data_IF_896407317157
#
_entry.id   IF_896407317157
#
_cell.length_a   1.000
_cell.length_b   1.000
_cell.length_c   1.000
_cell.angle_alpha   90.00
_cell.angle_beta   90.00
_cell.angle_gamma   90.00
#
_symmetry.space_group_name_H-M   'P 1'
#
loop_
_entity.id
_entity.type
_entity.pdbx_description
1 polymer ?
#
# COMPACT_ATOMS: atom_id res chain seq x y z
N UNK A 1 -58.49 15.40 -8.85
CA UNK A 1 -57.79 16.38 -8.18
C UNK A 1 -56.08 16.30 -7.52
N UNK A 2 -55.44 17.10 -7.77
CA UNK A 2 -53.98 17.24 -7.67
C UNK A 2 -53.79 17.74 -6.18
N UNK A 3 -53.93 16.72 -5.78
CA UNK A 3 -53.37 17.12 -4.20
C UNK A 3 -51.60 17.24 -4.38
N UNK A 4 -51.63 18.99 -4.47
CA UNK A 4 -50.23 19.56 -3.87
C UNK A 4 -50.31 19.16 -2.54
N UNK A 5 -49.34 18.66 -2.15
CA UNK A 5 -48.78 18.64 -1.12
C UNK A 5 -47.77 20.19 -1.00
N UNK A 6 -48.41 21.15 -0.21
CA UNK A 6 -48.09 21.74 0.32
C UNK A 6 -46.37 21.56 0.88
N UNK A 7 -45.76 22.53 0.61
CA UNK A 7 -44.19 22.12 1.84
C UNK A 7 -44.36 22.96 2.30
N UNK A 8 -44.77 22.04 3.82
CA UNK A 8 -44.44 22.33 4.95
C UNK A 8 -43.11 23.37 5.34
N UNK A 9 -42.65 24.35 5.45
CA UNK A 9 -41.82 24.73 5.85
C UNK A 9 -41.49 24.41 7.54
N UNK A 10 -41.05 23.45 7.41
CA UNK A 10 -40.38 22.42 8.78
C UNK A 10 -39.02 23.10 8.94
N UNK A 11 -38.70 22.68 9.82
CA UNK A 11 -37.20 23.56 10.15
C UNK A 11 -36.13 22.14 9.36
N UNK A 12 -34.92 22.59 8.91
CA UNK A 12 -34.26 22.05 8.18
C UNK A 12 -33.77 20.72 8.89
N UNK A 13 -33.98 19.49 8.31
CA UNK A 13 -33.58 18.19 8.89
C UNK A 13 -32.34 18.23 9.64
N UNK A 14 -32.56 18.00 10.94
CA UNK A 14 -31.16 17.97 11.82
C UNK A 14 -30.40 16.65 11.39
N UNK A 15 -29.55 16.77 10.40
CA UNK A 15 -28.09 16.39 9.64
C UNK A 15 -27.58 15.72 10.88
N UNK A 16 -27.40 14.19 11.08
CA UNK A 16 -26.30 13.55 11.28
C UNK A 16 -25.74 12.77 10.59
N UNK A 17 -24.38 12.47 10.75
CA UNK A 17 -23.82 11.86 10.07
C UNK A 17 -24.10 10.29 8.97
N UNK A 18 -25.07 9.62 9.69
CA UNK A 18 -25.68 8.44 9.37
C UNK A 18 -26.85 8.89 8.65
N UNK A 19 -27.46 9.81 8.93
CA UNK A 19 -28.92 10.38 8.24
C UNK A 19 -27.67 10.97 6.38
N UNK A 20 -26.79 11.59 6.57
CA UNK A 20 -26.16 12.10 5.50
C UNK A 20 -25.65 10.98 4.81
N UNK A 21 -24.89 9.98 5.19
CA UNK A 21 -24.51 8.77 4.56
C UNK A 21 -25.78 7.85 4.07
N UNK A 22 -27.10 7.77 4.66
CA UNK A 22 -28.15 7.14 3.79
C UNK A 22 -28.54 7.68 2.86
N UNK A 23 -28.37 8.91 3.14
CA UNK A 23 -28.91 10.17 1.80
C UNK A 23 -27.95 9.81 0.53
N UNK A 24 -26.87 10.04 0.51
CA UNK A 24 -25.79 9.99 -0.17
C UNK A 24 -25.43 8.38 -1.05
N UNK A 25 -25.73 7.43 -0.06
CA UNK A 25 -26.32 6.50 -0.69
C UNK A 25 -26.95 6.05 -1.63
N UNK A 26 -28.61 6.33 -1.03
CA UNK A 26 -29.77 6.34 -2.12
C UNK A 26 -29.40 6.96 -3.28
N UNK A 27 -28.65 8.43 -3.48
CA UNK A 27 -28.49 8.96 -4.41
C UNK A 27 -27.79 8.57 -5.44
N UNK A 28 -26.39 7.45 -4.87
CA UNK A 28 -25.59 6.69 -5.68
C UNK A 28 -25.89 5.60 -5.70
N UNK A 29 -27.27 4.85 -5.20
CA UNK A 29 -27.27 3.46 -5.23
C UNK A 29 -27.57 3.44 -7.03
N UNK A 30 -26.43 2.26 -7.03
CA UNK A 30 -26.41 1.12 -8.53
C UNK A 30 -25.63 2.63 -9.94
N UNK A 31 -25.30 3.97 -9.57
CA UNK A 31 -24.52 4.87 -10.32
C UNK A 31 -23.57 5.33 -10.07
N UNK A 32 -22.37 5.87 -10.59
CA UNK A 32 -21.92 7.16 -10.52
C UNK A 32 -22.86 8.73 -10.64
N UNK A 33 -22.44 9.35 -9.73
CA UNK A 33 -23.19 10.85 -9.42
C UNK A 33 -22.20 11.67 -9.25
N UNK A 34 -21.69 12.60 -10.24
CA UNK A 34 -21.03 13.64 -10.06
C UNK A 34 -21.26 14.89 -9.22
N UNK A 35 -19.79 15.67 -8.53
CA UNK A 35 -19.69 16.26 -7.48
C UNK A 35 -21.53 17.35 -8.49
N UNK A 36 -21.07 18.02 -9.23
CA UNK A 36 -22.39 18.86 -9.37
C UNK A 36 -24.06 18.20 -9.39
N UNK A 37 -23.96 17.24 -9.89
CA UNK A 37 -25.21 16.82 -9.72
C UNK A 37 -25.96 16.31 -7.88
N UNK A 38 -25.06 16.74 -7.03
CA UNK A 38 -25.35 17.01 -5.69
C UNK A 38 -26.19 17.52 -5.67
N UNK A 39 -27.41 17.40 -4.41
CA UNK A 39 -28.12 18.38 -4.08
C UNK A 39 -27.46 19.85 -2.75
N UNK A 40 -27.28 21.05 -3.16
CA UNK A 40 -26.62 22.61 -2.45
C UNK A 40 -26.75 21.67 -1.03
N UNK A 41 -27.43 21.32 -0.63
CA UNK A 41 -27.71 20.62 0.86
C UNK A 41 -27.03 19.68 1.59
N UNK A 42 -27.15 18.99 0.33
CA UNK A 42 -26.62 17.38 1.46
C UNK A 42 -24.87 17.69 0.89
N UNK A 43 -24.68 18.54 -0.03
CA UNK A 43 -23.03 18.68 -0.17
C UNK A 43 -22.64 19.74 0.57
N UNK A 44 -23.12 20.47 0.95
CA UNK A 44 -22.68 21.25 2.13
C UNK A 44 -22.93 20.03 3.51
N UNK A 45 -23.84 19.47 3.60
CA UNK A 45 -23.68 18.24 5.03
C UNK A 45 -22.48 17.42 4.48
N UNK A 46 -22.35 16.66 3.36
CA UNK A 46 -21.35 15.98 3.44
C UNK A 46 -19.80 16.64 3.78
N UNK A 47 -19.36 17.91 3.91
CA UNK A 47 -18.03 18.58 3.96
C UNK A 47 -18.15 18.59 5.59
N UNK A 48 -19.16 19.09 5.84
CA UNK A 48 -19.74 19.10 7.65
C UNK A 48 -19.36 17.98 8.35
N UNK A 49 -20.42 17.22 7.92
CA UNK A 49 -20.12 15.84 8.89
C UNK A 49 -19.37 14.91 8.41
N UNK A 50 -18.78 14.48 6.97
CA UNK A 50 -17.92 13.70 6.36
C UNK A 50 -16.43 14.16 6.28
N UNK A 51 -15.98 15.92 6.34
CA UNK A 51 -14.93 15.93 5.72
C UNK A 51 -15.16 15.94 4.23
N UNK A 52 -15.83 15.34 3.46
CA UNK A 52 -15.61 15.72 1.69
C UNK A 52 -17.20 14.78 1.61
N UNK A 53 -17.14 15.07 0.09
CA UNK A 53 -18.20 14.10 -0.74
C UNK A 53 -17.68 13.11 -1.28
N UNK A 54 -16.64 12.78 -1.63
CA UNK A 54 -15.92 11.83 -1.57
C UNK A 54 -15.93 10.77 -0.76
N UNK A 55 -14.91 11.15 0.52
CA UNK A 55 -15.50 10.49 1.73
C UNK A 55 -16.41 9.96 2.14
N UNK A 56 -17.73 11.02 1.99
CA UNK A 56 -19.48 10.52 2.61
C UNK A 56 -19.69 9.52 1.69
N UNK A 57 -19.31 9.39 0.23
CA UNK A 57 -19.59 8.50 -1.23
C UNK A 57 -19.06 6.99 -0.46
N UNK A 58 -17.77 7.20 -0.52
CA UNK A 58 -17.38 6.07 0.34
C UNK A 58 -17.67 5.25 1.38
N UNK A 59 -17.97 6.22 2.47
CA UNK A 59 -18.18 5.99 3.84
C UNK A 59 -19.83 5.12 3.67
N UNK A 60 -20.72 6.08 2.65
CA UNK A 60 -21.97 5.55 2.37
C UNK A 60 -22.50 3.65 2.05
N UNK A 61 -21.43 3.82 1.01
CA UNK A 61 -20.80 2.38 0.04
C UNK A 61 -20.66 1.54 1.31
N UNK A 62 -20.19 1.94 2.24
CA UNK A 62 -19.38 1.07 3.06
C UNK A 62 -20.43 0.50 4.06
N UNK A 63 -20.98 1.10 4.55
CA UNK A 63 -22.06 0.92 5.72
C UNK A 63 -23.57 0.91 5.17
N UNK A 64 -23.90 0.74 3.79
CA UNK A 64 -25.54 0.36 2.94
C UNK A 64 -25.58 -0.47 2.31
N UNK A 65 -24.34 -1.01 1.69
CA UNK A 65 -24.28 -2.27 0.31
C UNK A 65 -24.67 -3.54 1.27
N UNK A 66 -25.82 -4.09 0.90
CA UNK A 66 -26.76 -4.89 1.10
C UNK A 66 -25.95 -6.38 0.76
N UNK A 67 -25.04 -6.95 0.15
CA UNK A 67 -24.63 -7.95 -0.63
C UNK A 67 -22.91 -7.78 -0.84
N UNK A 68 -22.77 -8.43 0.48
CA UNK A 68 -20.87 -8.72 0.76
C UNK A 68 -21.41 -10.30 0.05
N UNK A 69 -20.77 -10.42 -0.53
CA UNK A 69 -19.51 -11.82 -0.50
C UNK A 69 -18.15 -11.79 0.38
N UNK A 70 -17.09 -12.75 0.55
CA UNK A 70 -15.48 -12.89 1.10
C UNK A 70 -14.83 -12.12 -0.09
N UNK A 71 -15.50 -12.01 -1.68
CA UNK A 71 -14.30 -11.76 -2.71
C UNK A 71 -14.77 -9.92 -2.59
N UNK A 72 -15.75 -9.63 -2.77
CA UNK A 72 -16.12 -8.01 -2.50
C UNK A 72 -15.21 -7.02 -1.15
N UNK A 73 -15.66 -8.10 0.13
CA UNK A 73 -15.14 -7.76 1.46
C UNK A 73 -13.74 -7.94 1.25
N UNK A 74 -12.71 -8.77 0.58
CA UNK A 74 -11.25 -8.74 0.57
C UNK A 74 -10.88 -7.72 -0.26
N UNK A 75 -11.85 -7.21 -1.36
CA UNK A 75 -11.02 -6.29 -2.18
C UNK A 75 -11.51 -4.81 -1.49
N UNK A 76 -12.23 -4.76 -0.57
CA UNK A 76 -12.60 -3.85 0.33
C UNK A 76 -12.00 -3.71 0.99
N UNK A 77 -11.32 -4.61 2.10
CA UNK A 77 -10.45 -4.70 2.84
C UNK A 77 -9.08 -3.80 2.25
N UNK A 78 -8.37 -4.46 1.36
CA UNK A 78 -7.59 -3.43 0.57
C UNK A 78 -7.72 -1.95 0.54
N UNK A 79 -8.62 -1.65 -0.05
CA UNK A 79 -9.17 -0.39 -0.22
C UNK A 79 -9.19 0.47 1.15
N UNK A 80 -9.68 0.17 2.46
CA UNK A 80 -9.76 0.73 3.69
C UNK A 80 -8.20 0.80 4.13
N UNK A 81 -7.31 -0.51 4.14
CA UNK A 81 -6.08 -0.23 4.81
C UNK A 81 -5.12 0.46 3.73
N UNK A 82 -5.38 0.62 2.30
CA UNK A 82 -4.70 1.91 2.09
C UNK A 82 -5.28 3.15 1.97
N UNK A 83 -6.20 3.24 2.65
CA UNK A 83 -6.61 4.85 2.91
C UNK A 83 -6.73 5.03 4.79
N UNK A 84 -6.98 5.96 5.31
CA UNK A 84 -6.64 6.58 7.04
C UNK A 84 -6.91 5.57 7.74
N UNK A 85 -7.43 4.03 7.66
CA UNK A 85 -8.22 2.91 8.50
C UNK A 85 -6.58 2.07 8.39
N UNK A 86 -5.26 2.91 9.00
CA UNK A 86 -4.35 1.47 9.61
C UNK A 86 -4.77 1.29 10.50
N UNK A 87 -5.12 1.31 11.59
CA UNK A 87 -5.31 1.14 12.66
C UNK A 87 -6.69 0.06 12.74
N UNK A 88 -6.47 -0.89 13.93
CA UNK A 88 -7.75 -1.33 13.59
C UNK A 88 -8.93 -0.88 14.72
N UNK A 89 -8.69 0.00 15.24
CA UNK A 89 -10.13 1.16 15.74
C UNK A 89 -10.78 2.18 15.09
N UNK A 90 -9.66 2.15 13.94
CA UNK A 90 -10.32 3.08 13.23
C UNK A 90 -11.38 2.92 12.38
N UNK A 91 -11.33 1.52 12.39
CA UNK A 91 -12.40 0.50 11.10
C UNK A 91 -13.88 1.08 11.18
N UNK A 92 -14.52 1.07 10.76
CA UNK A 92 -16.27 1.38 10.62
C UNK A 92 -16.83 0.21 11.19
N UNK A 93 -17.63 0.28 11.86
CA UNK A 93 -18.11 -0.97 12.27
C UNK A 93 -19.00 -2.24 12.23
N UNK A 94 -20.02 -1.87 11.16
CA UNK A 94 -20.06 -2.74 9.92
C UNK A 94 -19.17 -3.50 9.55
N UNK A 95 -17.76 -2.85 9.13
CA UNK A 95 -16.87 -3.35 8.61
C UNK A 95 -15.88 -4.89 9.53
N UNK A 96 -15.92 -3.85 10.65
CA UNK A 96 -15.30 -4.90 12.08
C UNK A 96 -16.22 -5.77 12.31
N UNK A 97 -17.58 -5.89 11.84
CA UNK A 97 -18.95 -7.17 11.88
C UNK A 97 -18.62 -8.16 10.78
N UNK A 98 -18.54 -7.15 9.60
CA UNK A 98 -17.69 -8.67 8.60
C UNK A 98 -16.52 -9.02 8.64
N UNK A 99 -15.64 -8.27 9.03
CA UNK A 99 -13.99 -9.27 9.66
C UNK A 99 -14.51 -10.32 10.12
N UNK A 100 -15.27 -9.91 11.82
CA UNK A 100 -15.23 -11.38 12.55
C UNK A 100 -16.16 -12.33 11.81
N UNK A 101 -17.02 -12.11 11.07
CA UNK A 101 -17.73 -13.01 10.37
C UNK A 101 -17.12 -13.85 9.11
N UNK A 102 -16.41 -13.06 8.48
CA UNK A 102 -15.94 -13.42 7.62
C UNK A 102 -14.20 -14.18 7.88
N UNK A 103 -13.59 -13.38 8.84
CA UNK A 103 -12.24 -14.06 9.14
C UNK A 103 -11.76 -14.52 10.74
N UNK A 104 -12.62 -14.16 11.25
CA UNK A 104 -12.87 -14.15 12.78
C UNK A 104 -12.28 -12.71 13.68
N UNK A 105 -11.25 -11.75 12.62
CA UNK A 105 -10.86 -10.48 13.24
C UNK A 105 -10.51 -10.12 11.98
N UNK A 106 -10.39 -8.44 12.30
CA UNK A 106 -9.49 -7.55 11.79
C UNK A 106 -8.04 -7.97 10.89
N UNK A 107 -7.43 -8.48 12.25
CA UNK A 107 -6.10 -8.80 11.74
C UNK A 107 -6.01 -10.27 10.77
N UNK A 108 -6.79 -10.71 10.84
CA UNK A 108 -7.03 -11.92 9.77
C UNK A 108 -7.32 -11.77 8.44
N UNK A 109 -7.89 -10.19 8.39
CA UNK A 109 -8.88 -9.83 7.56
C UNK A 109 -7.79 -9.48 6.69
N UNK A 110 -6.80 -8.40 7.16
CA UNK A 110 -6.12 -7.82 6.71
C UNK A 110 -4.96 -8.83 6.21
N UNK A 111 -4.63 -9.73 6.97
CA UNK A 111 -3.80 -10.93 5.83
C UNK A 111 -4.29 -11.52 5.11
N UNK A 112 -5.37 -11.95 4.89
CA UNK A 112 -6.46 -12.14 3.98
C UNK A 112 -6.17 -11.49 2.81
N UNK A 113 -6.59 -10.39 2.48
CA UNK A 113 -6.33 -9.18 1.95
C UNK A 113 -4.80 -8.88 1.04
N UNK A 114 -3.94 -9.56 2.04
CA UNK A 114 -2.58 -9.51 1.47
C UNK A 114 -1.92 -7.82 2.00
N UNK A 115 -2.82 -7.10 3.10
CA UNK A 115 -2.35 -6.06 3.57
C UNK A 115 -1.35 -6.12 4.56
N UNK A 116 -1.23 -7.30 5.33
CA UNK A 116 0.25 -7.52 6.29
C UNK A 116 1.04 -8.95 5.51
N UNK A 117 1.95 -8.47 5.34
CA UNK A 117 2.84 -8.97 4.74
C UNK A 117 3.27 -9.92 6.01
N UNK A 118 3.58 -11.83 5.43
CA UNK A 118 3.95 -12.39 6.79
C UNK A 118 5.18 -12.14 6.77
N UNK A 119 5.58 -11.86 8.37
CA UNK A 119 7.37 -11.17 8.36
C UNK A 119 7.95 -13.11 8.62
N UNK A 120 7.03 -13.98 8.18
CA UNK A 120 8.23 -15.22 8.12
C UNK A 120 8.32 -15.49 6.83
N UNK A 121 7.56 -15.10 5.67
CA UNK A 121 7.23 -15.31 3.95
C UNK A 121 8.49 -14.24 4.10
N UNK A 122 8.75 -13.12 4.62
CA UNK A 122 10.30 -11.93 3.96
C UNK A 122 11.40 -12.85 4.59
N UNK A 123 11.64 -13.32 6.11
CA UNK A 123 12.42 -14.11 6.15
C UNK A 123 12.84 -15.23 5.43
N UNK A 124 11.62 -15.98 4.73
CA UNK A 124 11.83 -17.20 3.58
C UNK A 124 12.33 -16.52 2.20
N UNK A 125 12.01 -15.32 1.83
CA UNK A 125 13.12 -15.41 0.34
C UNK A 125 13.99 -14.25 0.55
N UNK A 126 14.52 -14.50 2.00
CA UNK A 126 15.67 -13.67 2.43
C UNK A 126 17.11 -15.27 2.36
N UNK A 127 16.47 -16.05 2.45
CA UNK A 127 16.85 -17.31 2.71
C UNK A 127 16.69 -18.42 1.42
N UNK A 128 15.96 -17.77 0.36
CA UNK A 128 15.92 -18.64 -0.70
C UNK A 128 17.53 -17.76 -1.52
N UNK A 129 17.80 -16.21 -1.49
CA UNK A 129 18.30 -15.51 -2.01
C UNK A 129 20.09 -16.54 -1.87
N UNK A 130 19.89 -16.76 -0.26
CA UNK A 130 20.54 -17.66 0.08
C UNK A 130 21.38 -19.40 -0.02
N UNK A 131 19.86 -19.85 -0.32
CA UNK A 131 19.70 -21.43 -0.67
C UNK A 131 20.19 -21.25 -2.15
N UNK A 132 20.46 -21.11 -2.76
CA UNK A 132 21.63 -20.41 -4.61
C UNK A 132 22.72 -21.20 -3.36
N UNK A 133 23.54 -22.26 -3.75
CA UNK A 133 25.09 -22.00 -3.13
C UNK A 133 25.64 -21.96 -4.27
N UNK A 134 26.02 -20.17 -4.00
CA UNK A 134 26.91 -19.58 -4.62
C UNK A 134 28.39 -19.91 -4.36
N UNK A 135 29.26 -19.86 -5.19
CA UNK A 135 30.49 -20.18 -4.99
C UNK A 135 31.03 -19.18 -4.70
N UNK A 136 32.19 -18.90 -4.11
CA UNK A 136 32.76 -17.03 -4.54
C UNK A 136 33.44 -17.29 -6.12
N UNK A 137 33.85 -18.28 -6.54
CA UNK A 137 33.98 -17.95 -8.22
C UNK A 137 32.55 -17.27 -8.82
N UNK A 138 31.72 -18.46 -8.79
CA UNK A 138 30.25 -17.76 -9.48
C UNK A 138 29.80 -16.45 -8.91
N UNK A 139 30.24 -15.79 -7.60
CA UNK A 139 29.89 -14.27 -7.11
C UNK A 139 30.95 -13.37 -8.09
N UNK A 140 32.09 -13.83 -7.92
CA UNK A 140 32.92 -13.07 -8.52
C UNK A 140 32.77 -12.58 -9.98
N UNK A 141 32.92 -13.64 -11.00
CA UNK A 141 32.41 -13.36 -12.34
C UNK A 141 30.95 -13.10 -12.29
N UNK A 142 30.15 -12.48 -11.77
CA UNK A 142 29.02 -11.80 -11.51
C UNK A 142 29.06 -10.30 -11.12
N UNK A 143 29.63 -10.32 -10.22
CA UNK A 143 30.12 -9.13 -9.93
C UNK A 143 31.41 -8.25 -11.08
N UNK A 144 31.83 -8.66 -11.98
CA UNK A 144 32.58 -8.62 -12.99
C UNK A 144 31.77 -8.37 -14.11
N UNK A 145 31.01 -8.93 -14.58
CA UNK A 145 29.70 -8.69 -15.34
C UNK A 145 28.97 -7.42 -14.78
N UNK A 146 28.19 -7.42 -13.62
CA UNK A 146 27.63 -6.38 -13.05
C UNK A 146 28.01 -5.26 -13.04
N UNK A 147 29.37 -4.78 -12.61
CA UNK A 147 29.96 -3.34 -12.71
C UNK A 147 30.21 -2.95 -14.23
N UNK A 148 30.67 -4.10 -15.08
CA UNK A 148 30.96 -3.96 -16.36
C UNK A 148 30.06 -3.40 -17.10
N UNK A 149 28.61 -2.99 -16.83
CA UNK A 149 27.35 -2.66 -16.97
C UNK A 149 27.18 -1.37 -16.25
N UNK A 150 27.53 -0.61 -15.63
CA UNK A 150 28.00 0.64 -15.36
C UNK A 150 27.50 0.71 -13.99
N UNK A 151 27.34 -0.21 -13.27
CA UNK A 151 27.14 -0.37 -11.84
C UNK A 151 28.26 0.18 -10.58
N UNK A 152 29.26 0.71 -10.82
CA UNK A 152 30.15 1.05 -10.33
C UNK A 152 30.34 1.53 -8.83
N UNK A 153 29.25 1.85 -8.62
CA UNK A 153 29.36 3.10 -7.00
C UNK A 153 28.92 1.42 -5.78
N UNK A 154 28.94 1.76 -4.87
CA UNK A 154 28.73 0.47 -3.58
C UNK A 154 27.21 0.69 -3.34
N UNK A 155 26.80 2.03 -3.43
CA UNK A 155 25.35 2.27 -3.30
C UNK A 155 24.53 1.98 -4.53
N UNK A 156 24.74 1.95 -5.56
CA UNK A 156 24.02 1.23 -7.01
C UNK A 156 24.03 0.07 -6.60
N UNK A 157 24.84 -1.20 -5.86
CA UNK A 157 24.65 -2.64 -5.74
C UNK A 157 22.83 -2.68 -4.81
N UNK A 158 22.27 -3.88 -5.22
CA UNK A 158 20.91 -4.10 -4.77
C UNK A 158 21.70 -4.99 -3.41
N UNK A 159 20.39 -4.90 -2.18
CA UNK A 159 20.96 -5.14 -1.11
C UNK A 159 21.48 -6.76 -0.48
N UNK A 160 20.66 -7.73 -1.45
CA UNK A 160 21.47 -8.96 -1.80
C UNK A 160 23.04 -9.39 -2.69
N UNK A 161 23.21 -8.58 -3.10
CA UNK A 161 24.65 -8.32 -3.49
C UNK A 161 25.54 -7.86 -2.73
N UNK A 162 25.15 -7.22 -1.71
CA UNK A 162 25.99 -6.22 -0.62
C UNK A 162 26.17 -7.37 0.55
N UNK A 163 25.43 -8.03 0.88
CA UNK A 163 24.98 -8.80 1.58
C UNK A 163 26.13 -10.07 0.84
N UNK A 164 26.00 -10.86 -0.16
CA UNK A 164 26.61 -11.92 -0.65
C UNK A 164 28.48 -10.86 -0.85
N UNK A 165 28.92 -10.06 -1.15
CA UNK A 165 29.88 -9.06 -1.10
C UNK A 165 30.31 -9.35 0.41
N UNK A 166 29.84 -8.95 1.40
CA UNK A 166 30.34 -9.17 2.47
C UNK A 166 30.25 -10.83 2.98
N UNK A 167 29.61 -11.40 2.77
CA UNK A 167 29.99 -12.80 3.10
C UNK A 167 30.76 -13.61 2.47
N UNK A 168 31.47 -13.36 1.47
CA UNK A 168 32.14 -13.56 0.76
C UNK A 168 33.98 -13.09 0.79
N UNK A 169 33.58 -11.69 0.16
CA UNK A 169 34.99 -10.96 0.42
C UNK A 169 34.92 -9.77 1.69
N UNK A 170 34.06 -9.85 2.66
CA UNK A 170 34.13 -8.82 3.40
C UNK A 170 33.61 -7.68 3.23
N UNK A 171 33.71 -6.92 1.99
CA UNK A 171 32.81 -5.72 1.61
C UNK A 171 32.54 -5.90 0.16
N UNK A 172 31.93 -4.61 -0.06
CA UNK A 172 31.52 -4.50 -1.71
C UNK A 172 32.78 -4.02 -2.50
N UNK A 173 33.70 -3.29 -1.56
CA UNK A 173 35.07 -3.05 -1.59
C UNK A 173 36.52 -4.32 -2.67
N UNK A 174 35.99 -4.78 -1.59
CA UNK A 174 36.58 -6.10 -1.53
C UNK A 174 36.11 -7.22 -2.28
N UNK A 175 35.57 -7.23 -3.01
CA UNK A 175 34.30 -7.89 -3.80
C UNK A 175 35.27 -7.25 -5.35
N UNK A 176 35.01 -5.75 -5.52
CA UNK A 176 35.48 -5.18 -6.52
C UNK A 176 36.81 -5.45 -7.09
N UNK A 177 37.63 -5.46 -6.30
CA UNK A 177 39.37 -5.76 -5.83
C UNK A 177 39.65 -7.33 -6.18
N UNK A 178 38.91 -8.13 -5.60
CA UNK A 178 38.81 -9.34 -5.71
C UNK A 178 38.35 -9.98 -7.33
N UNK A 179 37.37 -9.15 -7.76
CA UNK A 179 37.25 -9.18 -9.18
C UNK A 179 37.79 -8.55 -10.52
N UNK A 180 38.91 -8.31 -9.92
CA UNK A 180 39.76 -7.45 -10.60
C UNK A 180 39.27 -6.31 -11.07
N UNK A 181 38.24 -5.30 -10.84
CA UNK A 181 38.20 -4.41 -11.47
C UNK A 181 38.55 -3.12 -10.88
N UNK A 182 39.01 -3.39 -9.48
CA UNK A 182 39.86 -2.06 -8.95
C UNK A 182 41.21 -2.37 -9.50
N UNK A 183 41.85 -1.45 -10.36
CA UNK A 183 43.13 -1.67 -10.55
C UNK A 183 44.09 -1.03 -9.48
N UNK A 184 45.35 -1.70 -9.11
CA UNK A 184 46.23 -1.12 -8.30
C UNK A 184 46.78 0.27 -8.95
N UNK A 185 46.29 1.35 -7.93
CA UNK A 185 46.65 2.31 -8.49
C UNK A 185 48.22 3.12 -7.77
N UNK A 186 49.34 1.99 -7.33
CA UNK A 186 50.28 2.26 -6.85
C UNK A 186 51.17 2.55 -7.91
N UNK A 187 51.33 2.39 -8.82
CA UNK A 187 52.26 2.02 -10.02
C UNK A 187 52.47 3.33 -10.81
N UNK A 188 51.75 4.45 -10.69
CA UNK A 188 51.68 5.46 -11.37
C UNK A 188 52.44 6.58 -10.85
N UNK A 189 53.29 6.50 -9.64
CA UNK A 189 54.31 7.64 -9.34
C UNK A 189 55.38 7.94 -10.09
N UNK A 190 55.25 9.03 -10.83
CA UNK A 190 55.95 9.69 -11.61
C UNK A 190 57.37 9.46 -11.37
N UNK A 191 58.32 8.50 -12.54
CA UNK A 191 59.81 8.99 -12.58
C UNK A 191 59.92 10.58 -12.50
N UNK A 192 59.97 10.77 -11.06
CA UNK A 192 60.82 12.20 -11.69
C UNK A 192 62.62 12.07 -11.76
N UNK A 193 63.13 13.17 -13.40
CA UNK A 193 63.77 12.88 -14.08
C UNK A 193 64.91 13.62 -13.14
N UNK A 194 66.01 12.95 -12.87
CA UNK A 194 67.07 13.64 -12.09
C UNK A 194 67.71 14.96 -12.75
#
# INVERSE_FOLDING_TARGET
MLIKQKNSLGRPATWNEEKVLKAVHKLCKNRYVDASHFPPALYKACKKYCGSLRRAKWKAKILNDRHWNYEKFKARVRQVCLKEYKNEKDWPKNLRALAKKYCGSVRKAKWEAGMISDLRKKQRKKHEIFKIKWTKEKFLNWVWEFCRWGYQKPESWPNYMRELAVRYCSSVRAAKWEAKILQEQRKNSRKIPA
#
